data_IF_801944226002
#
_entry.id   IF_801944226002
#
_cell.length_a   1.000
_cell.length_b   1.000
_cell.length_c   1.000
_cell.angle_alpha   90.00
_cell.angle_beta   90.00
_cell.angle_gamma   90.00
#
_symmetry.space_group_name_H-M   'P 1'
#
loop_
_entity.id
_entity.type
_entity.pdbx_description
1 polymer ?
#
# COMPACT_ATOMS: atom_id res chain seq x y z
N UNK A 1 -6.38 4.66 -4.78
CA UNK A 1 -6.98 6.38 -4.96
C UNK A 1 -5.33 7.21 -3.94
N UNK A 2 -5.48 8.67 -4.80
CA UNK A 2 -4.09 9.27 -3.97
C UNK A 2 -4.69 10.37 -3.77
N UNK A 3 -4.67 10.61 -2.44
CA UNK A 3 -5.29 11.87 -1.85
C UNK A 3 -4.77 13.06 -1.99
N UNK A 4 -3.23 13.34 -2.39
CA UNK A 4 -2.76 14.62 -3.25
C UNK A 4 -2.79 14.54 -4.45
N UNK A 5 -2.67 13.73 -5.29
CA UNK A 5 -3.41 13.96 -6.90
C UNK A 5 -5.27 14.11 -6.65
N UNK A 6 -6.02 14.22 -5.72
CA UNK A 6 -7.53 14.13 -5.29
C UNK A 6 -8.64 13.36 -6.29
N UNK A 7 -8.06 12.20 -6.43
CA UNK A 7 -8.33 11.02 -6.83
C UNK A 7 -9.49 9.99 -5.26
N UNK A 8 -8.28 10.57 -4.55
CA UNK A 8 -9.19 10.04 -3.19
C UNK A 8 -9.37 11.46 -2.44
N UNK A 9 -10.54 11.43 -1.31
CA UNK A 9 -10.78 12.14 -0.26
C UNK A 9 -11.21 11.57 1.13
N UNK A 10 -10.78 12.54 1.63
CA UNK A 10 -11.12 11.53 3.60
C UNK A 10 -11.62 12.55 4.35
N UNK A 11 -12.64 12.41 4.63
CA UNK A 11 -13.37 13.02 5.91
C UNK A 11 -13.08 12.41 7.40
N UNK A 12 -12.65 12.78 8.52
CA UNK A 12 -12.13 11.93 9.33
C UNK A 12 -13.60 12.53 10.76
N UNK A 13 -13.84 11.77 11.48
CA UNK A 13 -14.36 12.10 12.67
C UNK A 13 -13.63 11.35 13.84
N UNK A 14 -13.81 11.98 14.82
CA UNK A 14 -12.85 11.73 16.57
C UNK A 14 -14.30 12.14 17.62
N UNK A 15 -14.29 11.25 18.43
CA UNK A 15 -14.55 11.50 19.68
C UNK A 15 -13.88 10.75 20.70
N UNK A 16 -13.96 11.03 21.93
CA UNK A 16 -13.26 10.51 23.24
C UNK A 16 -14.33 10.25 24.03
N UNK A 17 -14.24 9.09 24.71
CA UNK A 17 -14.77 8.80 25.96
C UNK A 17 -14.21 7.88 27.11
N UNK A 18 -14.81 8.16 28.40
CA UNK A 18 -14.17 7.42 29.66
C UNK A 18 -13.95 6.09 29.65
N UNK A 19 -12.67 5.19 29.98
CA UNK A 19 -12.42 3.92 29.70
C UNK A 19 -13.80 3.08 30.68
N UNK A 20 -14.40 2.20 29.90
CA UNK A 20 -15.51 1.51 30.41
C UNK A 20 -16.97 2.26 30.75
N UNK A 21 -16.84 3.41 29.76
CA UNK A 21 -18.38 4.24 28.94
C UNK A 21 -18.41 3.40 27.78
N UNK A 22 -20.10 3.05 27.87
CA UNK A 22 -20.76 2.51 26.12
C UNK A 22 -21.16 3.69 25.87
N UNK A 23 -21.20 5.22 26.21
CA UNK A 23 -21.64 6.18 25.60
C UNK A 23 -20.27 6.76 25.12
N UNK A 24 -20.67 6.91 23.66
CA UNK A 24 -19.62 8.18 23.26
C UNK A 24 -19.72 9.67 23.51
N UNK A 25 -18.87 10.23 23.16
CA UNK A 25 -18.09 11.48 23.61
C UNK A 25 -18.51 12.42 21.78
N UNK A 26 -18.80 13.53 22.18
CA UNK A 26 -19.30 14.50 21.17
C UNK A 26 -18.35 14.02 20.03
N UNK A 27 -18.75 14.12 18.93
CA UNK A 27 -17.86 14.00 17.59
C UNK A 27 -17.10 15.12 17.12
N UNK A 28 -16.19 15.62 16.78
CA UNK A 28 -15.55 16.65 15.85
C UNK A 28 -14.91 15.95 14.15
N UNK A 29 -15.68 16.27 13.04
CA UNK A 29 -15.46 16.08 11.97
C UNK A 29 -14.15 17.03 11.22
N UNK A 30 -13.51 16.06 10.71
CA UNK A 30 -12.11 17.16 9.93
C UNK A 30 -12.45 17.04 8.93
N UNK A 31 -11.90 18.00 7.74
CA UNK A 31 -12.46 18.12 6.67
C UNK A 31 -11.02 18.91 5.72
N UNK A 32 -10.34 18.69 4.59
CA UNK A 32 -9.80 19.07 3.48
C UNK A 32 -8.31 18.76 4.24
N UNK A 33 -8.34 17.34 4.18
CA UNK A 33 -6.90 16.25 4.38
C UNK A 33 -6.45 15.89 3.34
N UNK A 34 -5.52 16.31 3.39
CA UNK A 34 -4.79 15.94 1.59
C UNK A 34 -3.60 14.69 1.73
N UNK A 35 -3.71 14.56 2.61
CA UNK A 35 -2.71 13.02 2.76
C UNK A 35 -2.78 11.97 4.12
N UNK A 36 -2.48 10.89 4.22
CA UNK A 36 -3.02 9.87 5.53
C UNK A 36 -1.83 10.58 6.53
N UNK A 37 -0.74 10.55 6.30
CA UNK A 37 0.24 11.91 7.69
C UNK A 37 -0.70 12.81 8.29
N UNK A 38 -1.21 13.89 7.41
CA UNK A 38 -1.96 15.02 8.10
C UNK A 38 -3.41 14.39 8.44
N UNK A 39 -3.79 13.28 8.52
CA UNK A 39 -5.03 12.04 8.87
C UNK A 39 -4.57 11.88 10.40
N UNK A 40 -3.34 11.22 10.75
CA UNK A 40 -2.66 11.05 11.40
C UNK A 40 -2.49 12.01 12.33
N UNK A 41 -2.29 13.25 12.03
CA UNK A 41 -1.27 14.32 13.03
C UNK A 41 -2.72 14.95 13.18
N UNK A 42 -3.68 15.09 12.44
CA UNK A 42 -4.83 16.06 12.95
C UNK A 42 -5.51 15.18 13.77
N UNK A 43 -5.97 13.54 14.01
CA UNK A 43 -6.46 12.65 14.88
C UNK A 43 -5.90 13.07 16.37
N UNK A 44 -4.16 13.06 16.21
CA UNK A 44 -3.58 12.48 17.47
C UNK A 44 -3.77 14.32 17.92
N UNK A 45 -3.76 15.75 17.21
CA UNK A 45 -4.06 17.02 17.83
C UNK A 45 -5.24 16.79 18.71
N UNK A 46 -6.61 16.40 18.29
CA UNK A 46 -8.04 16.40 18.05
C UNK A 46 -7.88 15.46 19.29
N UNK A 47 -7.26 14.40 19.78
CA UNK A 47 -7.38 13.19 20.79
C UNK A 47 -6.52 14.13 21.82
N UNK A 48 -5.66 15.22 21.78
CA UNK A 48 -5.33 16.02 22.91
C UNK A 48 -6.15 17.37 23.08
N UNK A 49 -6.59 17.80 22.39
CA UNK A 49 -7.16 18.83 22.67
C UNK A 49 -9.03 18.40 22.96
N UNK A 50 -9.29 17.21 23.01
CA UNK A 50 -10.58 17.14 23.78
C UNK A 50 -10.34 16.55 24.82
N UNK A 51 -9.22 15.99 25.57
CA UNK A 51 -8.87 15.61 26.69
C UNK A 51 -8.42 16.49 27.38
N UNK A 52 -7.71 18.01 26.71
CA UNK A 52 -7.33 18.94 27.33
C UNK A 52 -8.48 19.83 28.04
N UNK A 53 -9.77 19.65 27.11
CA UNK A 53 -10.96 20.77 27.08
C UNK A 53 -12.08 19.97 28.26
N UNK A 54 -12.19 18.57 28.32
CA UNK A 54 -13.14 17.40 28.98
C UNK A 54 -12.29 17.48 30.42
N UNK A 55 -11.16 17.35 30.56
CA UNK A 55 -10.49 17.47 32.07
C UNK A 55 -10.34 18.58 32.39
N UNK A 56 -10.75 19.79 31.86
CA UNK A 56 -10.75 21.00 32.86
C UNK A 56 -12.15 21.48 32.64
N UNK A 57 -12.65 20.37 32.77
CA UNK A 57 -14.54 20.23 33.18
C UNK A 57 -15.19 20.95 31.63
N UNK A 58 -14.78 21.57 30.82
CA UNK A 58 -15.31 22.31 29.09
C UNK A 58 -16.45 21.03 28.54
N UNK A 59 -17.03 21.47 27.72
CA UNK A 59 -17.45 20.45 26.69
C UNK A 59 -17.27 20.90 25.16
N UNK A 60 -16.83 19.36 24.66
CA UNK A 60 -16.89 19.15 23.37
C UNK A 60 -18.20 19.62 22.75
N UNK A 61 -17.93 21.07 21.60
CA UNK A 61 -19.34 20.82 20.71
C UNK A 61 -19.09 20.09 19.56
N UNK A 62 -20.29 19.70 18.94
CA UNK A 62 -20.19 19.39 17.80
C UNK A 62 -19.67 20.08 16.26
N UNK A 63 -18.65 20.05 16.02
CA UNK A 63 -17.46 21.04 15.25
C UNK A 63 -17.16 20.49 14.15
N UNK A 64 -17.12 21.21 12.60
CA UNK A 64 -16.46 21.01 11.98
C UNK A 64 -14.55 21.84 11.03
N UNK A 65 -14.11 20.81 11.47
CA UNK A 65 -12.65 21.57 11.85
C UNK A 65 -11.89 21.46 10.09
N UNK A 66 -11.13 21.99 10.26
CA UNK A 66 -9.61 21.71 9.33
C UNK A 66 -8.31 21.48 9.89
N UNK A 67 -7.45 20.75 9.36
CA UNK A 67 -6.24 20.75 9.75
C UNK A 67 -5.46 22.28 8.79
N UNK A 68 -4.61 22.37 10.00
CA UNK A 68 -3.21 23.26 9.21
C UNK A 68 -1.80 22.80 9.15
N UNK A 69 -1.26 22.69 7.99
CA UNK A 69 -0.26 22.18 7.71
C UNK A 69 1.14 22.97 8.67
N UNK A 70 0.94 24.30 8.60
CA UNK A 70 2.51 25.09 9.24
C UNK A 70 2.04 25.17 10.37
N UNK A 71 0.98 25.68 11.08
CA UNK A 71 0.66 25.30 12.58
C UNK A 71 0.67 24.10 12.90
N UNK A 72 0.45 22.66 12.50
CA UNK A 72 0.10 21.31 13.06
C UNK A 72 -1.32 21.31 13.74
N UNK A 73 -2.02 22.08 14.37
CA UNK A 73 -3.02 22.26 14.63
C UNK A 73 -4.63 22.09 13.78
N UNK A 74 -5.47 21.70 14.54
CA UNK A 74 -7.09 21.77 13.78
C UNK A 74 -7.66 23.08 14.20
N UNK A 75 -8.35 24.03 13.03
CA UNK A 75 -8.81 24.79 13.18
C UNK A 75 -10.52 25.16 12.73
N UNK A 76 -11.15 25.49 13.81
CA UNK A 76 -12.63 25.23 13.71
C UNK A 76 -13.12 26.72 12.21
N UNK A 77 -13.66 25.40 12.09
CA UNK A 77 -14.48 26.22 10.56
C UNK A 77 -16.03 26.75 11.05
N UNK A 78 -16.63 25.11 11.54
CA UNK A 78 -18.18 25.99 11.96
C UNK A 78 -18.45 25.01 13.26
N UNK A 79 -19.81 25.88 13.93
CA UNK A 79 -19.98 24.48 14.96
C UNK A 79 -21.68 23.72 14.43
N UNK A 80 -22.12 22.83 14.55
CA UNK A 80 -23.26 22.07 14.02
C UNK A 80 -24.30 22.74 15.17
N UNK A 81 -25.24 23.29 15.03
CA UNK A 81 -26.52 23.34 15.99
C UNK A 81 -27.59 22.73 15.57
N UNK A 82 -27.62 21.47 16.23
CA UNK A 82 -28.78 20.24 16.24
C UNK A 82 -28.21 18.93 15.01
N UNK A 83 -29.07 18.06 14.66
CA UNK A 83 -28.99 17.22 13.84
C UNK A 83 -29.71 17.66 12.70
N UNK A 84 -29.18 17.28 11.22
CA UNK A 84 -29.75 17.62 10.64
C UNK A 84 -30.93 16.62 10.08
N UNK A 85 -31.83 16.70 10.03
CA UNK A 85 -32.73 15.64 9.80
C UNK A 85 -32.91 15.56 7.81
N UNK A 86 -31.94 14.83 8.02
CA UNK A 86 -31.89 14.64 5.97
C UNK A 86 -32.97 14.10 5.61
N UNK A 87 -34.21 13.15 5.89
CA UNK A 87 -35.17 13.02 5.61
C UNK A 87 -35.02 11.91 4.54
N UNK A 88 -34.45 10.82 4.73
CA UNK A 88 -34.26 9.61 3.91
C UNK A 88 -35.48 8.57 3.59
N UNK A 89 -35.57 8.83 2.06
CA UNK A 89 -37.03 8.25 1.66
C UNK A 89 -36.89 7.43 0.41
N UNK A 90 -36.89 6.36 0.28
CA UNK A 90 -36.87 5.41 -1.31
C UNK A 90 -36.37 6.52 -2.41
N UNK A 91 -35.81 6.53 -3.18
CA UNK A 91 -36.16 7.42 -4.24
C UNK A 91 -37.14 6.60 -5.23
N UNK A 92 -37.84 7.35 -5.48
CA UNK A 92 -38.74 6.57 -6.09
C UNK A 92 -38.93 6.19 -8.09
N UNK A 93 -37.71 6.70 -8.39
CA UNK A 93 -37.00 6.37 -10.07
C UNK A 93 -35.91 5.61 -9.85
N UNK A 94 -35.90 4.74 -8.70
CA UNK A 94 -34.94 3.60 -8.44
C UNK A 94 -35.34 2.57 -8.17
N UNK A 95 -35.50 1.43 -8.77
CA UNK A 95 -36.29 0.17 -8.54
C UNK A 95 -35.47 -0.58 -7.54
N UNK A 96 -35.91 -1.84 -6.24
CA UNK A 96 -35.50 -2.26 -5.33
C UNK A 96 -34.31 -2.89 -6.01
N UNK A 97 -33.04 -2.69 -5.90
CA UNK A 97 -32.24 -3.71 -5.65
C UNK A 97 -31.98 -5.52 -4.98
N UNK A 98 -32.26 -6.54 -5.66
CA UNK A 98 -32.18 -7.38 -4.38
C UNK A 98 -30.77 -8.10 -4.73
N UNK A 99 -29.95 -8.36 -3.87
CA UNK A 99 -29.03 -8.63 -3.89
C UNK A 99 -28.94 -10.69 -3.34
N UNK A 100 -29.19 -11.60 -4.32
CA UNK A 100 -29.44 -12.87 -3.94
C UNK A 100 -27.96 -13.43 -3.08
N UNK A 101 -27.85 -14.93 -2.38
CA UNK A 101 -27.00 -15.44 -1.67
C UNK A 101 -25.68 -16.06 -3.11
N UNK A 102 -26.89 -15.90 -3.57
CA UNK A 102 -25.60 -16.98 -5.24
C UNK A 102 -25.18 -15.75 -6.25
N UNK A 103 -25.18 -14.59 -5.76
CA UNK A 103 -24.73 -13.65 -6.57
C UNK A 103 -23.83 -13.00 -5.12
N UNK A 104 -23.95 -13.01 -4.41
CA UNK A 104 -22.53 -12.82 -3.54
C UNK A 104 -21.73 -13.94 -3.33
N UNK A 105 -21.82 -15.50 -3.36
CA UNK A 105 -21.28 -16.73 -4.07
C UNK A 105 -20.50 -16.45 -4.61
N UNK A 106 -21.06 -16.21 -5.93
CA UNK A 106 -20.61 -15.77 -7.03
C UNK A 106 -19.40 -15.16 -7.29
N UNK A 107 -19.39 -13.49 -6.49
CA UNK A 107 -18.60 -12.74 -6.45
C UNK A 107 -17.20 -13.18 -5.24
N UNK A 108 -17.63 -13.71 -3.80
CA UNK A 108 -16.92 -14.00 -2.90
C UNK A 108 -16.07 -15.47 -3.98
N UNK A 109 -16.41 -16.22 -4.69
CA UNK A 109 -15.73 -16.89 -5.69
C UNK A 109 -14.19 -16.44 -6.36
N UNK A 110 -14.55 -15.77 -6.68
CA UNK A 110 -13.86 -14.67 -7.75
C UNK A 110 -12.69 -13.61 -7.19
N UNK A 111 -13.37 -13.90 -5.80
CA UNK A 111 -12.29 -12.48 -4.81
C UNK A 111 -10.88 -13.07 -5.22
N UNK A 112 -9.64 -12.16 -5.13
CA UNK A 112 -8.73 -12.66 -5.26
C UNK A 112 -8.27 -12.41 -3.63
N UNK A 113 -7.28 -13.24 -3.73
CA UNK A 113 -6.41 -13.33 -1.94
C UNK A 113 -6.38 -12.05 -1.33
N UNK A 114 -6.72 -11.89 -0.34
CA UNK A 114 -6.93 -9.87 0.25
C UNK A 114 -5.29 -9.58 0.59
N UNK A 115 -4.86 -8.20 0.95
CA UNK A 115 -3.50 -8.34 1.19
C UNK A 115 -3.47 -8.42 2.72
N UNK A 116 -4.31 -8.83 3.67
CA UNK A 116 -4.17 -9.42 5.10
C UNK A 116 -3.20 -10.96 4.92
N UNK A 117 -4.26 -11.65 3.99
CA UNK A 117 -3.72 -13.17 3.57
C UNK A 117 -2.83 -13.48 3.07
N UNK A 118 -2.39 -12.32 2.01
CA UNK A 118 -1.22 -12.57 1.00
C UNK A 118 0.12 -12.52 2.00
N UNK A 119 0.12 -11.32 2.85
CA UNK A 119 1.02 -10.97 4.25
C UNK A 119 1.09 -12.28 4.83
N UNK A 120 0.21 -12.90 5.25
CA UNK A 120 0.10 -14.52 5.99
C UNK A 120 0.69 -15.19 5.30
N UNK A 121 0.38 -15.66 4.02
CA UNK A 121 1.40 -16.51 3.26
C UNK A 121 2.71 -16.20 2.85
N UNK A 122 3.18 -14.55 2.70
CA UNK A 122 4.85 -14.67 2.49
C UNK A 122 5.01 -14.75 3.77
N UNK A 123 4.88 -14.68 4.82
CA UNK A 123 5.78 -14.97 6.26
C UNK A 123 5.74 -16.28 6.42
N UNK A 124 4.64 -17.29 6.42
CA UNK A 124 4.79 -18.71 6.95
C UNK A 124 5.16 -19.50 5.83
N UNK A 125 4.76 -19.19 4.29
CA UNK A 125 5.03 -20.23 3.40
C UNK A 125 6.05 -19.81 2.45
N UNK A 126 6.62 -18.46 2.56
CA UNK A 126 7.74 -17.72 1.83
C UNK A 126 8.63 -17.68 2.58
N UNK A 127 8.60 -17.44 3.66
CA UNK A 127 9.57 -17.17 4.88
C UNK A 127 10.08 -15.71 4.99
N UNK A 128 9.60 -14.88 4.29
CA UNK A 128 9.29 -13.45 4.35
C UNK A 128 9.58 -12.83 5.89
N UNK A 129 9.73 -11.65 6.13
CA UNK A 129 9.93 -10.86 7.50
C UNK A 129 8.32 -10.08 7.28
N UNK A 130 7.89 -9.72 8.55
CA UNK A 130 6.46 -9.01 8.29
C UNK A 130 6.53 -7.51 7.60
N UNK A 131 7.83 -7.51 7.81
CA UNK A 131 7.89 -6.14 7.28
C UNK A 131 7.92 -6.27 5.51
N UNK A 132 8.80 -7.22 4.91
CA UNK A 132 8.93 -7.51 3.56
C UNK A 132 7.36 -7.61 2.91
N UNK A 133 6.76 -8.47 3.58
CA UNK A 133 5.64 -8.65 3.37
C UNK A 133 4.38 -7.33 3.22
N UNK A 134 4.63 -6.56 4.97
CA UNK A 134 3.89 -5.17 4.80
C UNK A 134 4.36 -4.54 3.30
N UNK A 135 5.05 -5.16 2.69
CA UNK A 135 5.92 -3.51 1.83
C UNK A 135 5.35 -4.25 0.51
N UNK A 136 5.58 -5.07 -0.06
CA UNK A 136 5.08 -5.88 -0.81
C UNK A 136 3.55 -5.88 -1.16
N UNK A 137 2.82 -6.10 -0.20
CA UNK A 137 1.48 -6.08 -0.50
C UNK A 137 0.92 -4.23 -0.06
N UNK A 138 1.42 -3.42 -0.42
CA UNK A 138 1.07 -2.10 -0.26
C UNK A 138 0.63 -1.71 -1.64
N UNK A 139 0.87 -2.29 -2.63
CA UNK A 139 -0.36 -1.98 -4.39
C UNK A 139 -0.41 -3.31 -4.49
N UNK A 140 -1.39 -3.74 -5.08
CA UNK A 140 -2.16 -4.88 -5.88
C UNK A 140 -1.13 -5.42 -7.05
N UNK A 141 -0.55 -4.27 -7.85
CA UNK A 141 0.58 -4.34 -9.24
C UNK A 141 2.03 -4.92 -8.43
N UNK A 142 2.51 -4.75 -7.14
CA UNK A 142 3.83 -5.04 -6.62
C UNK A 142 3.56 -6.84 -6.30
N UNK A 143 2.52 -6.97 -5.40
CA UNK A 143 1.92 -7.82 -4.76
C UNK A 143 2.23 -8.88 -6.07
N UNK A 144 1.56 -8.88 -7.41
CA UNK A 144 1.17 -9.75 -8.37
C UNK A 144 2.15 -9.92 -8.90
N UNK A 145 3.21 -8.99 -9.12
CA UNK A 145 4.30 -9.36 -9.99
C UNK A 145 5.52 -9.78 -8.88
N UNK A 146 5.32 -9.73 -7.90
CA UNK A 146 5.89 -10.66 -6.54
C UNK A 146 5.86 -12.25 -6.68
N UNK A 147 4.48 -12.41 -6.44
CA UNK A 147 4.17 -13.82 -6.81
C UNK A 147 4.17 -14.36 -7.90
N UNK A 148 4.36 -13.56 -9.13
CA UNK A 148 4.36 -14.13 -10.82
C UNK A 148 6.12 -14.64 -10.84
N UNK A 149 6.91 -13.80 -10.06
CA UNK A 149 8.12 -14.04 -10.42
C UNK A 149 8.76 -15.26 -9.53
N UNK A 150 8.23 -15.35 -8.66
CA UNK A 150 8.52 -16.58 -7.52
C UNK A 150 7.99 -17.89 -8.51
N UNK A 151 6.46 -17.83 -8.54
CA UNK A 151 6.35 -18.84 -9.76
C UNK A 151 6.86 -18.97 -11.06
N UNK A 152 7.41 -18.14 -11.24
CA UNK A 152 8.53 -18.56 -12.32
C UNK A 152 10.10 -18.98 -11.83
N UNK A 153 9.87 -18.81 -10.28
CA UNK A 153 11.02 -19.69 -9.77
C UNK A 153 12.09 -18.87 -8.87
N UNK A 154 11.82 -17.75 -9.39
CA UNK A 154 12.95 -17.11 -8.34
C UNK A 154 12.79 -17.10 -7.11
N UNK A 155 13.73 -17.33 -6.28
CA UNK A 155 13.72 -17.27 -5.05
C UNK A 155 13.07 -16.34 -4.22
N UNK A 156 12.30 -16.17 -3.12
CA UNK A 156 11.09 -15.11 -2.53
C UNK A 156 12.09 -13.95 -1.92
N UNK A 157 13.25 -14.79 -1.19
CA UNK A 157 13.88 -13.57 -0.28
C UNK A 157 14.69 -12.81 -1.38
N UNK A 158 14.89 -13.18 -2.20
CA UNK A 158 15.93 -12.15 -3.32
C UNK A 158 15.26 -11.86 -3.95
N UNK A 159 13.88 -12.00 -4.36
CA UNK A 159 12.69 -11.31 -5.41
C UNK A 159 12.24 -10.14 -4.51
N UNK A 160 11.70 -10.47 -3.57
CA UNK A 160 11.12 -9.33 -2.38
C UNK A 160 12.43 -8.05 -2.32
N UNK A 161 13.90 -8.35 -2.50
CA UNK A 161 14.71 -7.76 -1.89
C UNK A 161 15.40 -6.62 -3.20
N UNK A 162 15.06 -7.60 -4.41
CA UNK A 162 15.28 -6.46 -5.48
C UNK A 162 13.81 -5.65 -5.74
N UNK A 163 12.56 -6.24 -5.54
CA UNK A 163 11.31 -5.54 -6.01
C UNK A 163 11.46 -4.24 -5.02
N UNK A 164 11.48 -4.20 -3.29
CA UNK A 164 11.69 -3.32 -2.38
C UNK A 164 13.11 -2.33 -2.52
N UNK A 165 14.24 -3.02 -2.99
CA UNK A 165 15.39 -1.59 -3.06
C UNK A 165 15.62 -1.45 -4.49
N UNK A 166 16.16 -2.24 -5.54
CA UNK A 166 16.22 -1.66 -6.70
C UNK A 166 15.58 -1.19 -7.94
N UNK A 167 14.44 -2.08 -7.90
CA UNK A 167 13.43 -2.00 -8.80
C UNK A 167 12.42 -0.81 -8.01
N UNK A 168 12.22 -0.94 -6.97
CA UNK A 168 11.52 0.88 -6.23
C UNK A 168 12.31 1.61 -6.42
N UNK A 169 13.58 1.98 -6.39
CA UNK A 169 14.73 3.19 -6.63
C UNK A 169 14.64 3.22 -8.13
N UNK A 170 14.40 2.44 -8.63
CA UNK A 170 14.10 3.10 -10.59
C UNK A 170 12.97 3.63 -10.51
N UNK A 171 11.42 3.27 -10.06
CA UNK A 171 10.50 3.51 -10.25
C UNK A 171 10.26 5.01 -9.71
N UNK A 172 10.97 5.18 -8.56
CA UNK A 172 10.82 6.64 -7.76
C UNK A 172 12.09 7.72 -8.94
N UNK A 173 13.06 7.17 -8.96
CA UNK A 173 14.08 7.92 -10.10
C UNK A 173 13.23 8.42 -11.58
N UNK A 174 12.63 7.05 -11.88
CA UNK A 174 11.70 7.53 -13.49
C UNK A 174 10.96 8.30 -13.07
N UNK A 175 10.02 8.22 -11.95
CA UNK A 175 8.60 8.60 -11.45
C UNK A 175 7.34 7.98 -12.63
N UNK A 176 7.92 6.87 -12.73
CA UNK A 176 7.15 5.69 -12.87
C UNK A 176 6.39 4.74 -12.43
N UNK A 177 4.96 3.97 -13.07
CA UNK A 177 4.66 2.86 -12.31
C UNK A 177 5.20 1.41 -12.57
N UNK A 178 5.40 0.41 -12.15
CA UNK A 178 6.15 -0.88 -12.29
C UNK A 178 4.82 -1.29 -13.77
N UNK A 179 4.10 -1.09 -13.72
CA UNK A 179 3.08 -1.93 -15.09
C UNK A 179 3.78 -0.66 -16.27
N UNK A 180 4.66 0.36 -16.16
CA UNK A 180 5.09 1.28 -17.31
C UNK A 180 6.09 0.95 -17.41
N UNK A 181 6.61 -0.12 -17.22
CA UNK A 181 8.03 -0.25 -17.31
C UNK A 181 8.09 -1.21 -18.20
N UNK A 182 9.36 -1.80 -18.57
CA UNK A 182 9.30 -3.14 -19.50
C UNK A 182 10.17 -4.29 -18.37
N UNK A 183 10.20 -4.28 -17.60
CA UNK A 183 10.58 -5.24 -16.62
C UNK A 183 9.44 -6.10 -16.33
N UNK A 184 9.53 -7.56 -16.75
CA UNK A 184 8.63 -8.42 -16.44
C UNK A 184 9.36 -9.45 -15.19
N UNK A 185 8.00 -10.20 -14.38
CA UNK A 185 8.30 -10.92 -13.22
C UNK A 185 9.35 -12.10 -13.71
N UNK A 186 9.54 -12.90 -14.85
CA UNK A 186 10.21 -13.99 -15.69
C UNK A 186 11.46 -13.41 -15.41
N UNK A 187 11.98 -12.35 -16.01
CA UNK A 187 13.03 -11.56 -16.28
C UNK A 187 13.76 -11.70 -14.80
N UNK A 188 12.97 -10.80 -14.10
CA UNK A 188 13.48 -10.77 -12.32
C UNK A 188 14.08 -12.42 -11.71
N UNK A 189 13.04 -12.87 -12.29
CA UNK A 189 12.75 -14.57 -11.47
C UNK A 189 14.17 -15.00 -12.42
N UNK A 190 14.37 -15.01 -13.72
CA UNK A 190 15.64 -15.30 -14.52
C UNK A 190 16.88 -14.79 -14.21
N UNK A 191 16.87 -13.09 -13.32
CA UNK A 191 18.35 -12.76 -13.22
C UNK A 191 18.58 -13.56 -11.72
N UNK A 192 17.81 -13.61 -10.89
CA UNK A 192 18.05 -14.12 -9.20
C UNK A 192 18.31 -15.91 -9.49
N UNK A 193 18.01 -16.70 -10.65
CA UNK A 193 18.50 -17.81 -10.65
C UNK A 193 19.84 -18.00 -11.10
N UNK A 194 20.27 -16.51 -12.46
CA UNK A 194 21.25 -16.77 -12.33
C UNK A 194 22.62 -16.10 -11.74
N UNK A 195 21.75 -15.72 -10.18
CA UNK A 195 22.99 -15.40 -9.12
C UNK A 195 22.73 -16.52 -8.34
N UNK A 196 21.64 -17.64 -8.06
CA UNK A 196 21.93 -18.58 -7.35
C UNK A 196 22.66 -19.47 -7.56
N UNK A 197 22.56 -20.22 -9.07
CA UNK A 197 23.14 -21.35 -9.38
C UNK A 197 24.64 -21.00 -9.57
N UNK A 198 25.07 -19.82 -9.53
CA UNK A 198 26.55 -18.94 -9.95
C UNK A 198 27.17 -18.93 -11.09
N UNK A 199 25.73 -18.65 -12.03
CA UNK A 199 26.48 -18.19 -13.18
C UNK A 199 26.63 -16.87 -13.54
N UNK A 200 25.86 -15.87 -12.84
CA UNK A 200 26.46 -14.40 -12.52
C UNK A 200 26.95 -14.78 -11.15
N UNK A 201 27.65 -13.17 -10.72
CA UNK A 201 28.42 -12.65 -9.45
C UNK A 201 27.16 -11.61 -9.45
N UNK A 202 26.88 -10.94 -7.76
CA UNK A 202 26.07 -10.26 -7.65
C UNK A 202 26.71 -8.99 -8.45
N UNK A 203 27.63 -8.69 -8.67
CA UNK A 203 28.49 -7.27 -9.39
C UNK A 203 27.98 -7.36 -10.85
N UNK A 204 27.91 -8.61 -10.99
CA UNK A 204 27.53 -8.88 -12.77
C UNK A 204 26.31 -8.54 -12.93
N UNK A 205 25.67 -9.16 -11.57
CA UNK A 205 23.99 -8.77 -11.47
C UNK A 205 23.30 -7.49 -11.57
N UNK A 206 24.11 -6.43 -11.03
CA UNK A 206 23.83 -5.05 -11.19
C UNK A 206 23.60 -4.66 -12.49
N UNK A 207 24.83 -5.32 -13.54
CA UNK A 207 24.71 -5.02 -15.27
C UNK A 207 23.28 -5.70 -15.98
N UNK A 208 23.52 -6.95 -15.13
CA UNK A 208 21.91 -7.89 -16.02
C UNK A 208 20.58 -6.53 -15.66
N UNK A 209 20.78 -6.41 -14.49
CA UNK A 209 19.09 -5.78 -13.62
C UNK A 209 18.79 -4.36 -15.02
N UNK A 210 20.57 -3.57 -15.57
CA UNK A 210 19.99 -2.84 -15.95
C UNK A 210 19.44 -3.30 -17.75
N UNK A 211 19.74 -4.09 -18.56
CA UNK A 211 19.36 -5.19 -19.34
C UNK A 211 17.70 -5.92 -19.52
N UNK A 212 17.20 -6.13 -18.09
CA UNK A 212 15.96 -6.61 -17.92
C UNK A 212 15.20 -5.33 -17.45
N UNK A 213 15.40 -4.29 -17.04
CA UNK A 213 14.70 -2.96 -16.78
C UNK A 213 14.76 -1.92 -18.54
N UNK A 214 15.37 -2.74 -19.30
CA UNK A 214 14.93 -2.56 -20.98
C UNK A 214 14.06 -3.40 -21.38
N UNK A 215 13.75 -4.73 -20.72
CA UNK A 215 13.17 -5.89 -21.19
C UNK A 215 14.02 -7.04 -21.76
N UNK A 216 15.04 -7.53 -21.79
CA UNK A 216 16.14 -8.27 -22.17
C UNK A 216 16.12 -8.90 -21.16
N UNK A 217 16.22 -10.60 -21.94
CA UNK A 217 16.03 -11.89 -21.06
C UNK A 217 17.36 -11.76 -20.51
N UNK A 218 17.54 -12.44 -19.46
CA UNK A 218 18.66 -11.98 -18.45
C UNK A 218 19.73 -13.06 -18.58
N UNK A 219 19.58 -14.15 -19.19
CA UNK A 219 20.94 -15.19 -19.69
C UNK A 219 21.10 -14.83 -21.33
N UNK A 220 20.52 -14.52 -21.82
CA UNK A 220 20.71 -13.65 -23.10
C UNK A 220 21.56 -12.44 -23.12
N UNK A 221 21.06 -11.37 -22.49
CA UNK A 221 21.78 -10.30 -22.11
C UNK A 221 23.19 -10.34 -21.77
N UNK A 222 22.96 -11.80 -20.09
CA UNK A 222 24.58 -11.98 -19.16
C UNK A 222 25.30 -12.26 -20.74
N UNK A 223 25.09 -12.83 -21.38
CA UNK A 223 26.22 -14.35 -22.61
C UNK A 223 26.22 -13.20 -23.48
N UNK A 224 25.95 -12.24 -24.15
CA UNK A 224 25.74 -11.29 -25.03
C UNK A 224 26.93 -10.85 -24.81
N UNK A 225 26.90 -9.87 -23.35
CA UNK A 225 28.06 -8.73 -22.81
C UNK A 225 29.02 -9.62 -21.77
N UNK A 226 29.37 -10.68 -21.81
CA UNK A 226 30.25 -11.36 -21.14
C UNK A 226 30.03 -11.45 -19.75
N UNK A 227 29.01 -11.63 -19.03
CA UNK A 227 28.68 -11.33 -17.96
C UNK A 227 28.71 -13.07 -17.15
N UNK A 228 28.97 -13.99 -18.08
CA UNK A 228 29.16 -15.01 -17.24
C UNK A 228 30.47 -15.45 -16.38
N UNK A 229 30.34 -16.00 -15.55
CA UNK A 229 31.37 -16.94 -14.95
C UNK A 229 32.54 -17.74 -15.33
N UNK A 230 33.28 -17.84 -15.41
CA UNK A 230 33.78 -18.85 -16.17
C UNK A 230 34.28 -19.92 -14.77
N UNK A 231 33.41 -21.15 -15.01
CA UNK A 231 33.19 -21.72 -13.69
C UNK A 231 34.47 -23.24 -14.16
N UNK A 232 34.66 -23.11 -14.97
CA UNK A 232 36.30 -24.32 -15.66
C UNK A 232 37.40 -23.50 -15.29
N UNK A 233 38.13 -24.55 -14.26
CA UNK A 233 39.14 -24.72 -13.88
C UNK A 233 40.52 -24.39 -14.95
N UNK A 234 40.04 -25.27 -16.19
CA UNK A 234 40.92 -25.11 -17.05
C UNK A 234 40.95 -24.53 -18.23
N UNK A 235 40.31 -22.96 -18.01
CA UNK A 235 40.27 -21.86 -18.72
C UNK A 235 40.59 -20.53 -17.84
N UNK A 236 41.51 -20.54 -16.57
CA UNK A 236 42.26 -20.32 -15.99
C UNK A 236 43.77 -20.70 -16.45
#
# INVERSE_FOLDING_TARGET
>A
GKMQEGSMRVDTNISIRPIGSDKFGTKTEMKNINSFNYVRKALAFEEKRHQKVLMAGGHIGQETRRYDEATGETILMRTKEGSDDYRYFPEPDLPPVNVSDEWISEIESEMPEMPGERREHYVKDLGLTDYDAMVLTQTKEMSDFFEEAVKDGGDPKRVANYLMNDVNSYLNDKQVDLQDTKLTPANLAGMVKLIEDGTISSKMAKKVFKGILDGEEPNAYAKEHGLVQLSDPAQL
#
